data_IF_975389048917
#
_entry.id   IF_975389048917
#
_cell.length_a   1.000
_cell.length_b   1.000
_cell.length_c   1.000
_cell.angle_alpha   90.00
_cell.angle_beta   90.00
_cell.angle_gamma   90.00
#
_symmetry.space_group_name_H-M   'P 1'
#
loop_
_entity.id
_entity.type
_entity.pdbx_description
1 polymer ?
#
# COMPACT_ATOMS: atom_id res chain seq x y z
N UNK A 1 12.53 4.78 6.37
CA UNK A 1 11.77 5.43 6.16
C UNK A 1 10.45 4.92 6.76
N UNK A 2 9.69 5.14 8.08
CA UNK A 2 8.41 4.57 7.59
C UNK A 2 7.54 5.54 7.46
N UNK A 3 6.28 5.45 6.73
CA UNK A 3 5.36 6.03 6.52
C UNK A 3 4.18 5.65 7.01
N UNK A 4 2.76 6.54 7.71
CA UNK A 4 1.79 5.48 8.14
C UNK A 4 0.83 6.48 7.50
N UNK A 5 -0.73 5.74 7.47
CA UNK A 5 -1.59 6.59 7.48
C UNK A 5 -2.99 5.82 7.98
N UNK A 6 -3.97 6.50 7.99
CA UNK A 6 -5.48 5.95 8.42
C UNK A 6 -6.22 6.00 7.28
N UNK A 7 -6.91 5.07 7.25
CA UNK A 7 -7.45 4.54 5.84
C UNK A 7 -9.48 4.76 6.49
N UNK A 8 -10.25 5.13 5.78
CA UNK A 8 -11.24 4.55 6.47
C UNK A 8 -12.15 3.92 5.81
N UNK A 9 -12.78 2.79 5.99
CA UNK A 9 -13.16 1.93 4.68
C UNK A 9 -14.51 2.01 4.22
N UNK A 10 -15.05 2.61 3.31
CA UNK A 10 -16.35 2.60 3.17
C UNK A 10 -17.03 1.60 2.44
N UNK A 11 -18.49 1.33 2.13
CA UNK A 11 -19.14 0.33 1.59
C UNK A 11 -18.79 -0.56 0.60
N UNK A 12 -18.01 0.24 -0.40
CA UNK A 12 -16.93 -0.56 -1.33
C UNK A 12 -16.18 -1.14 -1.14
N UNK A 13 -15.54 -1.36 -0.42
CA UNK A 13 -14.24 -1.92 0.03
C UNK A 13 -14.72 -3.63 0.31
N UNK A 14 -15.77 -3.52 1.24
CA UNK A 14 -16.18 -5.14 1.36
C UNK A 14 -16.95 -5.57 0.57
N UNK A 15 -17.12 -7.21 1.16
CA UNK A 15 -17.48 -7.96 -0.39
C UNK A 15 -18.48 -8.56 0.42
N UNK A 16 -19.15 -9.62 -0.12
CA UNK A 16 -20.66 -9.59 0.01
C UNK A 16 -20.64 -10.26 1.50
N UNK A 17 -19.74 -10.72 2.30
CA UNK A 17 -19.82 -11.32 3.37
C UNK A 17 -19.52 -10.24 4.48
N UNK A 18 -19.46 -9.30 4.07
CA UNK A 18 -18.93 -8.41 5.27
C UNK A 18 -17.43 -7.86 5.55
N UNK A 19 -16.79 -8.87 5.03
CA UNK A 19 -14.90 -8.51 5.16
C UNK A 19 -14.27 -7.63 3.93
N UNK A 20 -13.65 -7.40 4.67
CA UNK A 20 -12.59 -6.46 3.48
C UNK A 20 -11.93 -6.99 2.18
N UNK A 21 -12.63 -6.55 1.24
CA UNK A 21 -12.30 -7.33 -0.19
C UNK A 21 -10.85 -7.39 -0.05
N UNK A 22 -10.64 -8.04 -0.70
CA UNK A 22 -8.71 -8.96 -1.52
C UNK A 22 -8.43 -7.60 -1.94
N UNK A 23 -8.96 -7.22 -3.30
CA UNK A 23 -9.05 -5.96 -4.26
C UNK A 23 -8.70 -4.54 -3.14
N UNK A 24 -9.74 -4.47 -2.40
CA UNK A 24 -9.84 -2.98 -1.60
C UNK A 24 -7.96 -3.34 -0.59
N UNK A 25 -7.72 -4.70 -0.23
CA UNK A 25 -6.55 -4.83 0.36
C UNK A 25 -5.20 -3.71 -0.88
N UNK A 26 -5.09 -4.91 -1.44
CA UNK A 26 -4.55 -4.15 -3.09
C UNK A 26 -4.32 -2.79 -2.99
N UNK A 27 -5.56 -2.23 -2.96
CA UNK A 27 -5.95 -0.53 -4.03
C UNK A 27 -5.51 -0.01 -2.31
N UNK A 28 -5.22 -0.26 -0.94
CA UNK A 28 -4.85 0.51 0.35
C UNK A 28 -3.31 0.46 -0.30
N UNK A 29 -2.90 -0.79 -0.18
CA UNK A 29 -1.45 -0.77 0.04
C UNK A 29 -1.12 -0.02 -1.18
N UNK A 30 -1.30 -0.29 -2.76
CA UNK A 30 -0.74 0.73 -3.47
C UNK A 30 -1.10 1.99 -3.54
N UNK A 31 -1.76 2.70 -3.42
CA UNK A 31 -2.39 4.03 -2.96
C UNK A 31 -1.78 4.38 -1.78
N UNK A 32 -1.21 3.92 -0.48
CA UNK A 32 -0.29 3.95 0.76
C UNK A 32 1.19 4.01 0.49
N UNK A 33 1.61 3.10 -0.75
CA UNK A 33 2.94 3.15 -1.22
C UNK A 33 2.78 4.79 -2.07
N UNK A 34 1.75 4.72 -3.29
CA UNK A 34 1.80 5.85 -3.72
C UNK A 34 2.25 7.47 -2.87
N UNK A 35 1.31 7.35 -2.18
CA UNK A 35 1.10 8.47 -1.19
C UNK A 35 3.02 8.72 -0.62
N UNK A 36 3.60 7.39 0.06
CA UNK A 36 4.58 7.89 0.00
C UNK A 36 5.63 8.24 -0.48
N UNK A 37 5.65 7.73 -1.63
CA UNK A 37 6.86 8.37 -2.73
C UNK A 37 6.82 9.27 -3.31
N UNK A 38 5.21 10.28 -3.04
CA UNK A 38 5.14 11.33 -3.16
C UNK A 38 5.45 12.20 -2.03
N UNK A 39 4.96 11.66 -1.07
CA UNK A 39 6.44 12.46 0.32
C UNK A 39 7.51 12.80 0.23
N UNK A 40 8.05 11.75 -0.80
CA UNK A 40 9.66 11.66 -0.78
C UNK A 40 10.16 12.82 -2.00
N UNK A 41 9.27 13.15 -2.87
CA UNK A 41 9.68 13.29 -3.68
C UNK A 41 10.20 12.47 -4.93
N UNK A 42 9.35 11.29 -4.40
CA UNK A 42 9.83 10.11 -6.00
C UNK A 42 8.69 9.33 -6.38
N UNK A 43 7.53 10.53 -6.90
CA UNK A 43 6.10 10.44 -7.50
C UNK A 43 6.09 10.44 -8.50
N UNK A 44 5.40 9.66 -8.95
CA UNK A 44 5.24 8.56 -10.18
C UNK A 44 5.01 9.48 -11.70
N UNK A 45 4.62 10.48 -11.71
CA UNK A 45 4.08 12.23 -12.57
C UNK A 45 5.65 12.52 -12.42
N UNK A 46 6.09 12.86 -11.91
CA UNK A 46 7.78 13.16 -11.77
C UNK A 46 8.61 12.40 -12.05
N UNK A 47 8.60 11.13 -12.21
CA UNK A 47 9.35 9.98 -12.40
C UNK A 47 8.95 9.46 -13.92
N UNK A 48 7.93 9.72 -14.29
CA UNK A 48 7.62 9.63 -15.85
C UNK A 48 8.36 10.96 -16.68
N UNK A 49 8.03 11.99 -16.21
CA UNK A 49 8.92 13.26 -16.69
C UNK A 49 10.10 13.16 -16.55
N UNK A 50 10.97 12.30 -15.63
CA UNK A 50 12.46 12.12 -15.80
C UNK A 50 12.63 11.31 -16.35
N UNK A 51 12.28 10.50 -17.36
CA UNK A 51 12.18 8.95 -18.23
C UNK A 51 12.17 7.72 -16.60
N UNK A 52 12.00 7.82 -15.72
CA UNK A 52 12.04 6.51 -14.88
C UNK A 52 10.67 6.60 -13.78
N UNK A 53 10.31 5.36 -13.98
CA UNK A 53 9.07 4.99 -12.99
C UNK A 53 9.45 3.32 -12.17
N UNK A 54 8.36 3.42 -11.96
CA UNK A 54 8.53 2.24 -10.63
C UNK A 54 7.17 1.22 -11.35
N UNK A 55 7.82 0.34 -11.37
CA UNK A 55 6.31 -0.83 -12.37
C UNK A 55 6.55 -2.11 -10.97
N UNK A 56 5.35 -2.27 -10.51
CA UNK A 56 4.99 -3.28 -9.10
C UNK A 56 5.72 -4.64 -9.97
N UNK A 57 6.48 -5.88 -9.97
CA UNK A 57 6.08 -6.95 -10.74
C UNK A 57 5.91 -7.85 -9.82
N UNK A 58 5.58 -8.22 -8.26
CA UNK A 58 5.49 -9.01 -6.92
C UNK A 58 4.88 -8.49 -5.91
N UNK A 59 3.44 -9.19 -5.19
CA UNK A 59 3.37 -9.35 -4.28
C UNK A 59 3.32 -10.56 -3.57
N UNK A 60 3.49 -10.22 -2.24
CA UNK A 60 3.53 -11.21 -1.40
C UNK A 60 2.61 -10.70 -0.36
N UNK A 61 1.01 -11.71 -0.02
CA UNK A 61 -0.08 -10.80 1.50
C UNK A 61 -0.23 -12.23 1.88
N UNK A 62 -0.28 -11.69 3.41
CA UNK A 62 -0.18 -12.32 4.52
C UNK A 62 -1.47 -12.28 5.02
N UNK A 63 -2.74 -12.41 4.91
CA UNK A 63 -3.62 -12.55 5.48
C UNK A 63 -4.15 -12.96 6.93
N UNK A 64 -3.85 -12.67 8.04
CA UNK A 64 -4.41 -13.34 9.52
C UNK A 64 -5.51 -12.64 9.38
N UNK A 65 -6.82 -12.17 8.97
CA UNK A 65 -7.47 -11.86 9.71
C UNK A 65 -8.12 -10.26 8.51
N UNK A 66 -9.04 -10.78 7.85
CA UNK A 66 -10.30 -9.45 6.69
C UNK A 66 -10.82 -8.95 8.16
N UNK A 67 -10.93 -7.42 7.97
CA UNK A 67 -11.81 -6.72 9.18
C UNK A 67 -13.49 -6.16 8.55
N UNK A 68 -13.83 -6.64 9.02
CA UNK A 68 -15.59 -6.31 9.37
C UNK A 68 -16.88 -5.88 9.46
N UNK A 69 -15.75 -4.33 10.40
CA UNK A 69 -16.21 -3.66 10.57
C UNK A 69 -15.58 -1.73 9.47
N UNK A 70 -16.36 -0.97 9.55
CA UNK A 70 -15.56 0.06 8.82
C UNK A 70 -15.08 1.14 9.84
N UNK A 71 -14.35 0.90 11.07
CA UNK A 71 -13.67 0.91 12.19
C UNK A 71 -12.08 1.48 11.10
N UNK A 72 -11.59 2.79 12.11
CA UNK A 72 -10.34 2.89 10.93
C UNK A 72 -9.32 1.99 10.93
N UNK A 73 -8.61 2.00 9.67
CA UNK A 73 -7.34 1.24 9.60
C UNK A 73 -5.79 1.86 10.06
N UNK A 74 -5.02 1.39 10.84
CA UNK A 74 -3.98 2.20 10.41
C UNK A 74 -2.75 1.75 9.28
N UNK A 75 -2.40 1.85 8.32
CA UNK A 75 -1.65 1.34 7.59
C UNK A 75 -0.29 1.93 7.11
N UNK A 76 0.70 1.31 7.21
CA UNK A 76 2.02 1.26 7.23
C UNK A 76 3.18 0.98 6.07
N UNK A 77 3.84 1.41 5.98
CA UNK A 77 4.63 1.07 4.94
C UNK A 77 6.09 1.88 4.81
N UNK A 78 7.15 0.71 4.82
CA UNK A 78 8.68 1.01 4.50
C UNK A 78 9.54 0.35 3.27
N UNK A 79 10.13 1.19 2.99
CA UNK A 79 11.12 0.60 2.15
C UNK A 79 12.27 -0.39 2.80
N UNK A 80 12.81 -1.30 2.49
CA UNK A 80 13.77 -2.30 2.60
C UNK A 80 15.36 -1.48 2.47
N UNK A 81 16.26 -1.20 3.36
CA UNK A 81 17.99 -1.05 2.31
C UNK A 81 18.33 -2.43 1.71
N UNK A 82 18.10 -3.19 1.58
CA UNK A 82 18.89 -4.41 1.45
C UNK A 82 18.96 -4.68 -0.62
N UNK A 83 18.15 -4.13 -0.81
CA UNK A 83 17.69 -4.03 -2.29
C UNK A 83 18.47 -4.77 -3.46
N UNK A 84 18.97 -4.91 -4.52
CA UNK A 84 19.66 -5.09 -5.45
C UNK A 84 19.50 -4.02 -6.08
N UNK A 85 20.49 -3.37 -7.33
CA UNK A 85 20.35 -2.39 -7.89
C UNK A 85 19.15 -2.46 -9.03
N UNK A 86 18.29 -1.66 -9.09
CA UNK A 86 17.38 -1.27 -9.80
C UNK A 86 16.09 -2.16 -9.49
N UNK A 87 16.15 -2.44 -8.07
CA UNK A 87 15.14 -3.00 -7.34
C UNK A 87 14.53 -2.38 -5.80
N UNK A 88 13.53 -2.45 -5.60
CA UNK A 88 12.90 -1.95 -4.31
C UNK A 88 12.00 -2.74 -3.73
N UNK A 89 12.40 -3.40 -2.45
CA UNK A 89 11.26 -4.25 -1.81
C UNK A 89 10.74 -3.18 -0.90
N UNK A 90 9.17 -3.38 -0.49
CA UNK A 90 8.84 -2.50 0.65
C UNK A 90 7.61 -3.85 0.86
N UNK A 91 7.83 -3.16 2.56
CA UNK A 91 7.28 -4.25 3.35
C UNK A 91 5.67 -3.28 4.00
N UNK A 92 4.77 -3.55 4.20
CA UNK A 92 3.51 -3.59 4.46
C UNK A 92 2.88 -3.94 6.15
N UNK A 93 1.83 -3.18 6.63
CA UNK A 93 0.81 -3.51 7.51
C UNK A 93 -0.06 -2.54 7.71
N UNK A 94 -0.87 -3.58 7.84
CA UNK A 94 -2.53 -2.92 8.03
C UNK A 94 -3.10 -3.27 9.06
N UNK A 95 -3.58 -2.82 10.13
CA UNK A 95 -4.15 -2.95 11.69
C UNK A 95 -5.12 -1.60 11.86
N UNK A 96 -6.07 -2.94 12.45
CA UNK A 96 -7.39 -1.98 13.38
C UNK A 96 -7.23 -1.37 14.48
#
# INVERSE_FOLDING_TARGET
MFYTETYCPGVADFDRDGKLAYEAILRILENTASRHSDSSGDDVIDGSRRGITWVLTDWRVEIVRRPQSKAPLQVATWVRDNAPVGRVFRDYTITD
#
